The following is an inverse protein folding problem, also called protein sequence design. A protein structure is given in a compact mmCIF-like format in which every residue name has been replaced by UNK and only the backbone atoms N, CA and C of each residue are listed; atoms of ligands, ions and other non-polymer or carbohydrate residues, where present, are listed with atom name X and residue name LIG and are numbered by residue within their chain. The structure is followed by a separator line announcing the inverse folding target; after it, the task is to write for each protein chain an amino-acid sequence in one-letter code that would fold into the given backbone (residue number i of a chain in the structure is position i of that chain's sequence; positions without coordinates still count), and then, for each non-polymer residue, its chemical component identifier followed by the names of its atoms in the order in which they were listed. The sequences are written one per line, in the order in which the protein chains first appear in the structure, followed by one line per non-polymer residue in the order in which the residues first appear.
data_IF_774233759821
#
_entry.id   IF_774233759821
#
_cell.length_a   1.000
_cell.length_b   1.000
_cell.length_c   1.000
_cell.angle_alpha   90.00
_cell.angle_beta   90.00
_cell.angle_gamma   90.00
#
_symmetry.space_group_name_H-M   'P 1'
#
loop_
_entity.id
_entity.type
_entity.pdbx_description
1 polymer ?
#
# COMPACT_ATOMS: atom_id res chain seq x y z
N UNK A 1 -18.95 -2.44 11.33
CA UNK A 1 -18.71 -4.08 11.01
C UNK A 1 -19.53 -4.32 10.18
N UNK A 2 -19.24 -4.90 9.19
CA UNK A 2 -20.26 -5.55 8.53
C UNK A 2 -20.64 -6.79 8.27
N UNK A 3 -22.45 -7.46 8.70
CA UNK A 3 -22.74 -8.17 9.40
C UNK A 3 -23.19 -9.74 8.14
N UNK A 4 -23.25 -10.77 8.05
CA UNK A 4 -23.45 -11.45 7.45
C UNK A 4 -24.35 -11.58 6.11
N UNK A 5 -25.16 -11.11 6.92
CA UNK A 5 -26.56 -10.64 5.79
C UNK A 5 -26.16 -9.52 4.88
N UNK A 6 -25.35 -8.55 5.19
CA UNK A 6 -25.01 -7.45 4.67
C UNK A 6 -23.89 -8.12 3.32
N UNK A 7 -23.14 -8.34 4.20
CA UNK A 7 -22.20 -9.06 3.17
C UNK A 7 -22.76 -9.62 1.53
N UNK A 8 -23.43 -10.68 2.01
CA UNK A 8 -24.37 -10.99 1.13
C UNK A 8 -25.16 -10.40 0.45
N UNK A 9 -25.73 -9.71 1.02
CA UNK A 9 -26.30 -8.27 -0.02
C UNK A 9 -25.72 -7.82 -0.85
N UNK A 10 -24.41 -7.61 -0.17
CA UNK A 10 -23.04 -6.77 -1.17
C UNK A 10 -22.89 -7.54 -2.28
N UNK A 11 -22.66 -8.93 -2.01
CA UNK A 11 -21.88 -10.04 -3.40
C UNK A 11 -23.39 -10.43 -4.23
N UNK A 12 -24.47 -10.07 -3.99
CA UNK A 12 -25.47 -9.89 -5.13
C UNK A 12 -25.29 -8.59 -6.00
N UNK A 13 -24.49 -7.54 -5.71
CA UNK A 13 -24.43 -6.05 -6.69
C UNK A 13 -23.85 -6.38 -7.61
N UNK A 14 -24.03 -7.52 -8.66
CA UNK A 14 -23.18 -7.56 -10.20
C UNK A 14 -22.58 -7.00 -11.05
N UNK A 15 -23.69 -5.90 -11.05
CA UNK A 15 -24.41 -5.19 -11.82
C UNK A 15 -25.23 -5.42 -13.43
N UNK A 16 -25.73 -6.15 -13.13
CA UNK A 16 -26.39 -7.22 -14.03
C UNK A 16 -28.13 -7.07 -13.22
N UNK A 17 -28.31 -7.08 -11.70
CA UNK A 17 -29.48 -6.75 -11.17
C UNK A 17 -29.96 -5.47 -10.66
N UNK A 18 -31.30 -5.67 -10.94
CA UNK A 18 -31.82 -3.85 -10.35
C UNK A 18 -32.09 -4.23 -8.82
N UNK A 19 -32.32 -3.32 -8.47
CA UNK A 19 -32.49 -3.90 -6.97
C UNK A 19 -34.19 -4.54 -6.37
N UNK A 20 -35.03 -4.92 -7.59
CA UNK A 20 -36.11 -5.56 -7.18
C UNK A 20 -35.43 -7.37 -6.89
N UNK A 21 -34.21 -7.38 -8.05
CA UNK A 21 -34.00 -8.96 -8.66
C UNK A 21 -32.80 -8.74 -7.43
N UNK A 22 -32.52 -8.23 -7.30
CA UNK A 22 -30.84 -8.10 -5.73
C UNK A 22 -31.75 -8.36 -3.98
N UNK A 23 -33.26 -7.74 -4.11
CA UNK A 23 -34.14 -8.00 -2.66
C UNK A 23 -34.75 -9.56 -3.47
N UNK A 24 -35.31 -9.46 -4.37
CA UNK A 24 -35.43 -11.44 -4.66
C UNK A 24 -34.51 -12.70 -4.05
N UNK A 25 -33.26 -12.11 -4.43
CA UNK A 25 -31.83 -13.00 -4.56
C UNK A 25 -31.90 -13.30 -2.77
N UNK A 26 -32.00 -11.75 -2.63
CA UNK A 26 -31.57 -12.18 -0.90
C UNK A 26 -32.33 -12.60 0.31
N UNK A 27 -33.81 -12.74 -0.37
CA UNK A 27 -35.11 -13.28 0.40
C UNK A 27 -34.76 -14.35 0.36
N UNK A 28 -34.95 -14.90 -1.14
CA UNK A 28 -34.99 -16.47 -1.11
C UNK A 28 -33.00 -16.93 -0.63
N UNK A 29 -32.03 -16.34 -0.31
CA UNK A 29 -30.69 -17.15 0.02
C UNK A 29 -31.24 -16.63 1.87
N UNK A 30 -31.14 -15.28 2.46
CA UNK A 30 -31.16 -15.22 3.44
C UNK A 30 -32.40 -15.49 4.80
N UNK A 31 -33.67 -15.63 3.94
CA UNK A 31 -34.77 -15.77 5.10
C UNK A 31 -35.35 -14.71 5.54
N UNK A 32 -34.42 -13.48 5.35
CA UNK A 32 -34.88 -12.50 6.26
C UNK A 32 -35.38 -11.35 4.98
N UNK A 33 -36.45 -10.14 5.94
CA UNK A 33 -37.17 -9.83 5.12
C UNK A 33 -36.33 -8.35 4.79
N UNK A 34 -36.53 -7.68 3.67
CA UNK A 34 -35.55 -6.23 3.39
C UNK A 34 -36.99 -5.70 2.20
N UNK A 35 -36.67 -4.15 2.26
CA UNK A 35 -37.39 -3.49 1.35
C UNK A 35 -36.57 -3.02 0.41
N UNK A 36 -37.60 -2.52 -0.28
CA UNK A 36 -36.35 -2.13 -1.62
C UNK A 36 -36.11 -0.38 -1.33
N UNK A 37 -36.19 0.36 -0.57
CA UNK A 37 -35.61 1.23 -0.23
C UNK A 37 -34.76 0.99 0.91
N UNK A 38 -34.21 0.14 1.49
CA UNK A 38 -33.13 -0.03 2.40
C UNK A 38 -31.83 -0.76 1.34
N UNK A 39 -32.75 -1.63 0.43
CA UNK A 39 -31.19 -2.37 -0.71
C UNK A 39 -30.49 -0.93 -1.43
N UNK A 40 -31.69 -0.13 -1.93
CA UNK A 40 -31.23 1.06 -2.77
C UNK A 40 -30.51 1.99 -1.56
N UNK A 41 -30.92 2.01 -0.05
CA UNK A 41 -30.10 2.88 0.26
C UNK A 41 -28.51 2.61 0.70
N UNK A 42 -28.59 0.91 1.04
CA UNK A 42 -27.03 0.10 1.23
C UNK A 42 -26.58 0.47 -0.43
N UNK A 43 -27.05 0.61 -1.67
CA UNK A 43 -26.20 0.53 -3.14
C UNK A 43 -25.76 1.98 -2.66
N UNK A 44 -26.51 2.97 -2.66
CA UNK A 44 -26.20 4.25 -2.82
C UNK A 44 -25.27 4.69 -1.95
N UNK A 45 -25.28 4.29 -0.86
CA UNK A 45 -23.67 4.62 0.60
C UNK A 45 -22.39 3.95 -0.47
N UNK A 46 -22.59 3.00 -0.61
CA UNK A 46 -21.20 2.00 -1.30
C UNK A 46 -20.84 2.44 -2.37
N UNK A 47 -21.58 3.26 -3.43
CA UNK A 47 -21.59 3.74 -4.33
C UNK A 47 -20.85 5.21 -3.88
N UNK A 48 -21.39 6.02 -3.27
CA UNK A 48 -20.38 6.74 -2.26
C UNK A 48 -19.55 7.19 -1.95
N UNK A 49 -19.56 5.72 -1.34
CA UNK A 49 -17.58 5.54 -0.65
C UNK A 49 -17.17 4.82 -1.46
N UNK A 50 -17.33 4.80 -3.20
CA UNK A 50 -16.72 4.26 -3.95
C UNK A 50 -15.95 2.75 -4.02
N UNK A 51 -17.27 1.93 -3.21
CA UNK A 51 -17.06 0.79 -2.82
C UNK A 51 -17.47 -0.38 -4.49
N UNK A 52 -18.51 -0.01 -5.21
CA UNK A 52 -19.13 -0.32 -6.16
C UNK A 52 -18.16 -0.14 -7.56
N UNK A 53 -17.74 -0.53 -8.66
CA UNK A 53 -17.44 -0.73 -10.18
C UNK A 53 -18.46 0.34 -10.69
N UNK A 54 -18.87 1.82 -10.43
CA UNK A 54 -19.93 2.30 -10.93
C UNK A 54 -18.87 3.45 -12.26
N UNK A 55 -19.76 4.35 -12.55
CA UNK A 55 -19.16 5.66 -13.40
C UNK A 55 -18.28 6.52 -12.05
N UNK A 56 -19.10 6.87 -11.16
CA UNK A 56 -18.66 7.28 -9.92
C UNK A 56 -17.07 6.79 -9.49
N UNK A 57 -16.96 5.74 -9.37
CA UNK A 57 -15.77 4.79 -8.76
C UNK A 57 -14.81 5.19 -9.68
N UNK A 58 -15.10 4.21 -11.33
CA UNK A 58 -14.05 4.85 -12.22
C UNK A 58 -13.39 6.21 -12.88
N UNK A 59 -14.81 7.20 -12.37
CA UNK A 59 -14.22 8.86 -12.83
C UNK A 59 -13.53 9.23 -11.59
N UNK A 60 -13.08 9.17 -10.04
CA UNK A 60 -12.39 8.89 -9.31
C UNK A 60 -11.34 8.59 -9.08
N UNK A 61 -11.20 7.28 -9.88
CA UNK A 61 -9.93 6.14 -10.19
C UNK A 61 -9.22 7.18 -11.65
N UNK A 62 -9.88 7.53 -12.76
CA UNK A 62 -9.15 7.69 -13.45
C UNK A 62 -8.18 9.48 -12.78
N UNK A 63 -9.17 10.10 -11.90
CA UNK A 63 -8.78 11.46 -11.53
C UNK A 63 -7.41 11.34 -10.32
N UNK A 64 -7.49 10.07 -9.75
CA UNK A 64 -6.34 9.44 -8.75
C UNK A 64 -4.98 9.53 -9.47
N UNK A 65 -5.38 8.47 -10.62
CA UNK A 65 -4.08 7.95 -11.32
C UNK A 65 -3.56 9.83 -12.51
N UNK A 66 -4.25 9.98 -12.57
CA UNK A 66 -4.09 11.50 -13.51
C UNK A 66 -3.39 12.42 -12.48
N UNK A 67 -4.14 12.26 -11.33
CA UNK A 67 -2.83 13.26 -9.68
C UNK A 67 -1.61 12.30 -9.78
N UNK A 68 -1.46 11.15 -9.49
CA UNK A 68 -0.28 10.55 -9.27
C UNK A 68 1.04 11.13 -10.59
N UNK A 69 0.26 10.84 -11.49
CA UNK A 69 1.22 10.70 -12.98
C UNK A 69 1.29 12.87 -12.86
N UNK A 70 1.03 13.48 -12.78
CA UNK A 70 0.67 14.86 -12.94
C UNK A 70 2.16 15.15 -11.49
N UNK A 71 2.28 14.54 -10.59
CA UNK A 71 2.83 14.45 -9.06
C UNK A 71 4.57 14.74 -9.42
N UNK A 72 5.16 15.75 -9.03
CA UNK A 72 6.40 15.96 -9.39
C UNK A 72 7.19 14.64 -8.44
N UNK A 73 6.75 14.21 -7.52
CA UNK A 73 7.01 12.82 -6.03
C UNK A 73 6.56 12.14 -5.75
N UNK A 74 6.87 11.19 -5.37
CA UNK A 74 5.20 10.05 -4.54
C UNK A 74 5.93 10.57 -3.02
N UNK A 75 4.88 10.80 -2.51
CA UNK A 75 4.39 11.57 -1.37
C UNK A 75 4.31 10.93 -0.54
N UNK A 76 4.55 10.84 1.19
CA UNK A 76 4.68 10.43 1.81
C UNK A 76 3.37 9.67 2.43
N UNK A 77 2.69 8.93 2.08
CA UNK A 77 1.24 8.78 2.03
C UNK A 77 1.07 8.45 3.53
N UNK A 78 2.29 7.20 4.35
CA UNK A 78 1.96 7.28 5.44
C UNK A 78 2.75 7.73 6.72
N UNK A 79 3.22 8.69 6.59
CA UNK A 79 3.87 9.12 7.33
C UNK A 79 2.34 10.21 8.35
N UNK A 80 2.68 10.72 9.62
CA UNK A 80 2.24 10.96 10.31
C UNK A 80 0.97 9.67 10.58
N UNK A 81 1.24 8.70 10.54
CA UNK A 81 -0.21 7.42 11.07
C UNK A 81 0.89 6.31 10.91
N UNK A 82 1.71 5.72 10.06
CA UNK A 82 2.30 4.48 10.39
C UNK A 82 3.32 4.59 11.29
N UNK A 83 4.10 6.04 10.63
CA UNK A 83 5.18 6.29 11.68
C UNK A 83 5.09 7.68 11.74
N UNK A 84 6.56 8.56 12.63
CA UNK A 84 6.33 9.86 12.85
C UNK A 84 6.60 10.42 11.39
N UNK A 85 6.05 12.13 11.12
CA UNK A 85 6.01 12.78 10.32
C UNK A 85 7.45 14.03 10.75
N UNK A 86 7.58 14.29 11.65
CA UNK A 86 8.61 15.01 11.78
C UNK A 86 10.02 14.26 12.48
N UNK A 87 10.87 14.77 11.49
CA UNK A 87 11.97 14.10 11.21
C UNK A 87 13.22 13.71 12.34
N UNK A 88 13.11 14.60 13.54
CA UNK A 88 13.78 13.89 14.61
C UNK A 88 12.05 12.69 15.63
N UNK A 89 11.61 12.52 15.19
CA UNK A 89 10.15 12.08 16.26
C UNK A 89 10.63 10.78 15.45
N UNK A 90 11.12 10.84 13.98
CA UNK A 90 11.29 9.35 12.93
C UNK A 90 12.89 9.08 13.55
N UNK A 91 14.00 9.83 13.46
CA UNK A 91 14.88 8.94 13.94
C UNK A 91 14.78 8.79 15.19
N UNK A 92 13.95 9.13 16.26
CA UNK A 92 13.79 8.59 18.00
C UNK A 92 12.99 7.22 18.04
N UNK A 93 11.88 7.43 17.47
CA UNK A 93 11.41 5.91 16.68
C UNK A 93 12.04 5.06 16.36
N UNK A 94 12.65 5.29 15.19
CA UNK A 94 13.78 3.84 14.51
C UNK A 94 14.19 3.65 15.30
N UNK A 95 15.51 4.57 16.24
CA UNK A 95 15.81 4.19 17.16
C UNK A 95 15.78 3.38 17.77
N UNK A 96 14.47 3.77 18.86
CA UNK A 96 14.11 3.02 19.73
C UNK A 96 13.57 1.44 19.13
N UNK A 97 13.58 1.23 18.03
CA UNK A 97 12.94 -0.35 17.49
C UNK A 97 14.43 -1.54 17.63
N UNK A 98 15.88 -0.66 17.72
CA UNK A 98 16.47 -1.72 18.25
C UNK A 98 16.70 -2.07 19.38
N UNK A 99 16.38 -1.10 20.54
CA UNK A 99 16.48 -1.76 22.13
C UNK A 99 14.79 -1.61 22.42
N UNK A 100 13.89 -1.78 22.08
CA UNK A 100 12.83 -2.22 22.49
C UNK A 100 13.07 -4.03 22.44
N UNK A 101 11.78 -4.30 23.39
CA UNK A 101 11.98 -5.52 23.35
C UNK A 101 11.42 -6.91 22.39
N UNK A 102 12.73 -7.42 22.07
CA UNK A 102 12.47 -8.17 20.79
C UNK A 102 13.40 -7.80 19.91
N UNK A 103 14.04 -6.95 19.97
CA UNK A 103 15.20 -6.15 19.17
C UNK A 103 16.13 -6.66 19.13
N UNK A 104 17.24 -5.83 18.40
CA UNK A 104 18.55 -6.53 18.42
C UNK A 104 19.71 -5.88 19.76
N UNK A 105 18.73 -5.09 20.51
CA UNK A 105 19.50 -4.78 22.31
C UNK A 105 20.21 -3.52 21.85
N UNK A 106 20.87 -2.54 20.70
CA UNK A 106 21.00 -1.80 21.07
C UNK A 106 21.41 -1.41 19.59
N UNK A 107 21.77 0.09 19.49
CA UNK A 107 22.17 1.00 17.97
C UNK A 107 23.32 0.12 17.31
N UNK A 108 22.89 0.11 16.04
CA UNK A 108 24.16 -0.31 14.90
C UNK A 108 25.42 0.09 15.41
N UNK A 109 26.61 -0.57 15.39
CA UNK A 109 27.88 -0.25 15.68
C UNK A 109 28.36 0.60 14.19
N UNK A 110 29.44 0.92 14.15
CA UNK A 110 30.28 1.53 13.00
C UNK A 110 30.31 0.76 11.89
N UNK A 111 29.54 1.59 10.68
CA UNK A 111 29.87 0.58 9.32
C UNK A 111 31.11 0.11 9.22
N UNK A 112 31.47 -1.13 8.61
CA UNK A 112 32.48 -1.80 8.11
C UNK A 112 32.11 -3.21 7.34
N UNK A 113 33.04 -3.33 6.30
CA UNK A 113 32.62 -4.94 5.72
C UNK A 113 31.83 -4.07 4.26
N UNK A 114 31.41 -5.09 3.56
CA UNK A 114 30.79 -4.75 2.17
C UNK A 114 29.01 -5.00 2.64
N UNK A 115 28.36 -4.77 2.03
CA UNK A 115 26.92 -4.62 2.15
C UNK A 115 26.14 -6.30 1.87
N UNK A 116 25.28 -6.67 2.24
CA UNK A 116 24.79 -7.79 2.29
C UNK A 116 23.98 -7.24 0.53
N UNK A 117 24.08 -8.85 -0.06
CA UNK A 117 23.87 -8.71 -1.28
C UNK A 117 21.84 -8.81 -1.44
N UNK A 118 21.16 -9.12 -0.18
CA UNK A 118 19.80 -8.92 -0.07
C UNK A 118 19.45 -9.00 1.19
N UNK A 119 18.30 -8.40 1.38
CA UNK A 119 17.71 -8.40 2.51
C UNK A 119 16.30 -8.71 2.95
N UNK A 120 15.74 -9.65 3.62
CA UNK A 120 14.04 -9.71 3.34
C UNK A 120 13.93 -8.55 5.12
N UNK A 121 12.73 -7.85 4.59
CA UNK A 121 12.23 -7.38 5.96
C UNK A 121 10.38 -7.50 5.31
N UNK A 122 9.64 -7.61 7.16
CA UNK A 122 8.42 -7.30 6.91
C UNK A 122 8.41 -6.08 6.53
N UNK A 123 6.65 -5.68 6.21
CA UNK A 123 6.10 -4.03 5.62
C UNK A 123 4.85 -4.18 6.53
N UNK A 124 4.35 -4.53 7.69
CA UNK A 124 3.28 -4.41 8.35
C UNK A 124 3.91 -2.81 8.96
N UNK A 125 3.21 -2.24 9.74
CA UNK A 125 3.22 -1.32 10.60
C UNK A 125 4.50 -1.61 11.64
N UNK A 126 5.29 0.06 11.63
CA UNK A 126 6.40 -0.17 12.61
C UNK A 126 6.24 -0.42 13.96
N UNK A 127 4.79 0.03 14.57
CA UNK A 127 4.67 0.33 15.79
C UNK A 127 4.30 -1.08 16.25
N UNK A 128 3.82 -1.70 15.01
CA UNK A 128 3.79 -3.37 15.66
C UNK A 128 4.62 -4.71 15.35
N UNK A 129 5.98 -4.02 14.31
CA UNK A 129 6.64 -5.21 13.48
C UNK A 129 7.94 -4.93 14.23
N UNK A 130 8.03 -3.23 14.28
CA UNK A 130 9.24 -3.03 13.89
C UNK A 130 10.66 -3.17 14.83
N UNK A 131 10.57 -4.09 15.78
CA UNK A 131 11.60 -4.76 16.36
C UNK A 131 12.45 -5.92 15.68
N UNK A 132 11.37 -6.74 15.31
CA UNK A 132 11.77 -7.68 13.86
C UNK A 132 12.65 -6.78 13.09
N UNK A 133 12.39 -6.09 12.47
CA UNK A 133 13.10 -5.67 11.20
C UNK A 133 14.25 -4.59 11.47
N UNK A 134 14.54 -4.37 12.73
CA UNK A 134 15.66 -3.70 13.38
C UNK A 134 16.84 -4.69 13.19
N UNK A 135 16.39 -6.24 13.24
CA UNK A 135 17.81 -7.33 13.33
C UNK A 135 18.15 -6.72 11.57
N UNK A 136 17.52 -6.88 10.88
CA UNK A 136 17.86 -7.10 9.07
C UNK A 136 18.57 -5.75 8.93
N UNK A 137 17.33 -4.00 9.22
CA UNK A 137 18.80 -3.12 9.31
C UNK A 137 19.94 -2.70 10.38
N UNK A 138 20.11 -3.36 11.21
CA UNK A 138 21.09 -3.52 11.72
C UNK A 138 22.40 -3.99 10.77
N UNK A 139 22.22 -5.10 10.53
CA UNK A 139 23.19 -5.37 9.13
C UNK A 139 23.14 -4.78 8.37
N UNK A 140 21.91 -4.23 7.67
CA UNK A 140 22.52 -2.94 6.78
C UNK A 140 23.02 -1.68 7.19
N UNK A 141 23.14 -1.27 8.33
CA UNK A 141 23.59 -0.45 8.79
C UNK A 141 25.21 -0.43 9.47
N UNK A 142 25.51 -1.49 9.42
CA UNK A 142 26.60 -1.86 10.23
C UNK A 142 27.41 -2.16 8.98
N UNK A 143 27.14 -1.62 7.77
CA UNK A 143 28.07 -2.15 6.75
C UNK A 143 27.98 -1.21 5.78
N UNK A 144 29.31 -1.07 4.32
CA UNK A 144 29.24 -0.13 3.95
C UNK A 144 27.85 0.24 2.75
N UNK A 145 27.68 1.69 3.07
CA UNK A 145 26.73 1.37 1.95
C UNK A 145 26.81 1.42 0.54
N UNK A 146 25.41 0.56 -0.03
CA UNK A 146 25.30 0.53 -1.55
C UNK A 146 25.18 1.68 -2.12
N UNK A 147 25.79 1.62 -3.42
CA UNK A 147 25.39 2.47 -4.57
C UNK A 147 24.34 2.52 -5.29
N UNK A 148 23.19 1.79 -4.99
CA UNK A 148 22.09 1.49 -5.29
C UNK A 148 21.89 0.51 -4.54
N UNK A 149 19.99 0.77 -3.89
CA UNK A 149 19.19 -0.35 -3.28
C UNK A 149 17.96 -0.49 -4.14
N UNK A 150 17.64 -1.78 -4.38
CA UNK A 150 16.36 -2.28 -4.80
C UNK A 150 15.51 -2.63 -4.31
N UNK A 151 14.38 -1.68 -4.06
CA UNK A 151 13.14 -2.15 -2.91
C UNK A 151 11.96 -2.72 -4.01
N UNK A 152 12.37 -3.88 -3.48
CA UNK A 152 10.71 -4.71 -3.93
C UNK A 152 9.75 -4.97 -2.83
N UNK A 153 8.68 -4.15 -3.25
CA UNK A 153 7.09 -4.29 -2.77
C UNK A 153 5.96 -5.04 -3.20
N UNK A 154 5.62 -5.97 -2.41
CA UNK A 154 4.11 -6.41 -2.88
C UNK A 154 3.12 -5.18 -2.73
N UNK A 155 2.09 -5.18 -3.92
CA UNK A 155 1.48 -4.52 -4.13
C UNK A 155 0.08 -5.53 -3.73
N UNK A 156 -0.82 -4.46 -2.96
CA UNK A 156 -2.03 -5.21 -2.53
C UNK A 156 -3.59 -4.55 -3.18
N UNK A 157 -2.92 -4.58 -4.43
CA UNK A 157 -4.13 -3.70 -5.19
C UNK A 157 -4.10 -4.59 -6.64
N UNK A 158 -4.92 -4.72 -7.44
CA UNK A 158 -4.41 -5.57 -8.76
C UNK A 158 -3.90 -4.53 -9.76
N UNK A 159 -3.06 -5.31 -10.25
CA UNK A 159 -1.73 -4.40 -11.04
C UNK A 159 -2.29 -4.98 -12.84
N UNK A 160 -2.02 -4.31 -13.52
CA UNK A 160 -1.80 -4.56 -15.48
C UNK A 160 -1.10 -5.77 -15.23
N UNK A 161 0.67 -5.05 -14.86
CA UNK A 161 1.25 -6.08 -15.09
C UNK A 161 2.04 -7.04 -13.97
N UNK A 162 2.67 -7.66 -13.61
CA UNK A 162 3.73 -8.28 -12.75
C UNK A 162 4.31 -7.37 -11.82
N UNK A 163 5.40 -6.88 -12.25
CA UNK A 163 6.02 -5.43 -11.73
C UNK A 163 5.66 -3.85 -12.22
N UNK A 164 5.69 -2.94 -11.44
CA UNK A 164 5.28 -1.49 -11.81
C UNK A 164 6.88 -1.09 -11.51
N UNK A 165 6.62 0.55 -12.08
CA UNK A 165 8.13 0.91 -11.10
C UNK A 165 7.85 2.33 -11.19
N UNK A 166 8.37 3.45 -10.65
CA UNK A 166 8.44 4.83 -11.05
C UNK A 166 9.63 5.72 -10.96
N UNK A 167 9.44 6.34 -11.57
CA UNK A 167 11.03 7.59 -11.60
C UNK A 167 11.06 8.52 -10.52
N UNK A 168 9.55 8.59 -9.69
CA UNK A 168 9.38 9.51 -8.86
C UNK A 168 10.50 9.46 -8.05
N UNK A 169 10.60 10.92 -7.35
CA UNK A 169 11.47 10.63 -5.69
C UNK A 169 10.45 10.06 -4.89
N UNK A 170 10.78 9.23 -3.81
CA UNK A 170 9.85 8.87 -2.76
C UNK A 170 9.73 9.90 -1.59
N UNK A 171 9.30 11.10 -1.74
CA UNK A 171 9.52 11.80 0.05
C UNK A 171 9.39 10.38 1.02
N UNK A 172 10.18 11.20 1.78
CA UNK A 172 10.45 10.73 3.25
C UNK A 172 10.04 12.22 4.41
N UNK A 173 10.09 11.94 5.72
CA UNK A 173 10.63 12.93 6.68
C UNK A 173 12.30 13.20 6.58
N UNK A 174 13.05 12.14 6.53
CA UNK A 174 14.17 12.57 6.48
C UNK A 174 14.85 13.04 5.50
N UNK A 175 14.03 13.38 4.13
CA UNK A 175 14.16 14.03 2.93
C UNK A 175 13.87 12.35 1.72
N UNK A 176 13.90 13.38 0.49
CA UNK A 176 13.72 12.45 -0.37
C UNK A 176 14.33 11.64 -1.18
N UNK A 177 14.46 10.34 -0.90
CA UNK A 177 14.90 9.31 -1.37
C UNK A 177 14.61 9.03 -3.14
N UNK A 178 15.90 9.34 -3.77
CA UNK A 178 15.84 9.37 -5.62
C UNK A 178 15.96 7.93 -6.00
N UNK A 179 14.95 7.87 -7.48
CA UNK A 179 15.39 6.94 -8.04
C UNK A 179 16.64 7.42 -8.82
N UNK A 180 17.26 6.16 -8.99
CA UNK A 180 17.90 5.66 -10.08
C UNK A 180 17.15 6.11 -11.61
N UNK A 181 16.92 7.02 -12.05
CA UNK A 181 15.79 6.88 -13.83
C UNK A 181 16.54 6.36 -14.81
N UNK A 182 18.57 6.05 -15.11
CA UNK A 182 18.95 5.41 -15.93
C UNK A 182 19.03 3.84 -15.66
N UNK A 183 18.68 3.56 -14.19
CA UNK A 183 18.30 2.12 -13.71
C UNK A 183 17.08 1.50 -14.71
N UNK A 184 16.07 2.71 -13.96
CA UNK A 184 14.91 2.32 -14.03
C UNK A 184 14.96 1.91 -15.84
N UNK A 185 15.06 2.87 -16.47
CA UNK A 185 15.04 2.97 -18.26
C UNK A 185 15.28 1.65 -18.65
N UNK A 186 17.12 1.38 -18.30
CA UNK A 186 17.75 0.28 -18.72
C UNK A 186 16.56 -1.06 -18.51
N UNK A 187 16.21 -0.88 -17.09
CA UNK A 187 15.53 -2.17 -16.63
C UNK A 187 13.98 -2.43 -17.55
N UNK A 188 13.50 -0.89 -18.08
CA UNK A 188 12.03 -1.29 -18.53
C UNK A 188 12.39 -1.45 -19.83
N UNK A 189 13.74 -1.23 -20.64
CA UNK A 189 14.31 -1.48 -21.97
C UNK A 189 14.39 -2.86 -22.09
N UNK A 190 14.33 -3.83 -20.92
CA UNK A 190 14.48 -5.60 -20.75
C UNK A 190 13.55 -6.16 -20.50
N UNK A 191 12.58 -5.34 -19.91
CA UNK A 191 11.13 -5.90 -19.58
C UNK A 191 10.50 -6.41 -20.62
N UNK A 192 9.43 -7.82 -20.19
CA UNK A 192 9.37 -8.42 -21.30
C UNK A 192 7.50 -7.35 -21.71
N UNK A 193 7.23 -6.65 -20.87
CA UNK A 193 5.87 -6.18 -20.45
C UNK A 193 6.59 -4.62 -20.37
N UNK A 194 5.39 -3.70 -20.45
CA UNK A 194 5.69 -2.28 -20.27
C UNK A 194 5.71 -1.37 -18.47
N UNK A 195 6.65 -1.58 -17.95
CA UNK A 195 7.35 -1.79 -16.40
C UNK A 195 6.44 -0.06 -16.10
N UNK A 196 5.53 0.50 -16.71
CA UNK A 196 5.28 2.01 -16.75
C UNK A 196 3.34 1.73 -16.95
N UNK A 197 2.83 0.39 -17.14
CA UNK A 197 1.80 0.76 -17.69
C UNK A 197 0.51 0.83 -16.34
N UNK A 198 1.08 0.98 -14.99
CA UNK A 198 0.66 0.64 -13.78
C UNK A 198 0.78 2.19 -12.81
#
# INVERSE_FOLDING_TARGET
MVNEPGLLLASLLDGRRDVRAVRAAFVVRCGLQIDEQEVSELVRQLDAAYLLDSGRYRSRFQESVAAFRAAPTRAAAHAGRAYPDEPDELRAFLDARYSVEGGPGGRPAAPSGSSPRALVAPHIDLHRGGHSYAWGYRELAEREPAELYILLGTCHTPMLKPFAATAKAYETPLGAARADVDFLERLARRAPFDLWAD
#
